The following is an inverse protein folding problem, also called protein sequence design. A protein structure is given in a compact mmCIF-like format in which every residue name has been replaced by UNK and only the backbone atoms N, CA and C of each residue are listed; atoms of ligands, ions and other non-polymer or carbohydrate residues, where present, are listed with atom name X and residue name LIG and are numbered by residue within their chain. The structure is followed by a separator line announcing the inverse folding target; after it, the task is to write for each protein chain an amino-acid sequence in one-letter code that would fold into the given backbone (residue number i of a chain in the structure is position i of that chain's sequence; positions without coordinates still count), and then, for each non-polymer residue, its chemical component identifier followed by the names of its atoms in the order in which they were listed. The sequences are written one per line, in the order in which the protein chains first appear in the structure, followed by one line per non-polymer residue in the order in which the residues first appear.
data_IF_529590829514
#
_entry.id   IF_529590829514
#
_cell.length_a   1.000
_cell.length_b   1.000
_cell.length_c   1.000
_cell.angle_alpha   90.00
_cell.angle_beta   90.00
_cell.angle_gamma   90.00
#
_symmetry.space_group_name_H-M   'P 1'
#
loop_
_entity.id
_entity.type
_entity.pdbx_description
1 polymer ?
#
# COMPACT_ATOMS: atom_id res chain seq x y z
N UNK A 1 17.04 -0.52 -10.75
CA UNK A 1 16.41 -0.60 -9.56
C UNK A 1 15.95 0.95 -9.26
N UNK A 2 15.22 1.57 -9.56
CA UNK A 2 14.44 2.42 -9.28
C UNK A 2 14.36 2.73 -7.77
N UNK A 3 13.29 1.60 -7.09
CA UNK A 3 12.69 1.58 -6.07
C UNK A 3 14.06 1.81 -5.20
N UNK A 4 13.93 2.54 -3.96
CA UNK A 4 14.36 2.66 -2.70
C UNK A 4 14.68 1.95 -1.73
N UNK A 5 13.46 1.55 -1.17
CA UNK A 5 13.11 0.39 -0.26
C UNK A 5 13.23 -0.79 -0.81
N UNK A 6 13.98 -1.57 0.56
CA UNK A 6 13.44 -3.21 0.26
C UNK A 6 12.21 -4.18 -0.40
N UNK A 7 11.12 -3.33 0.27
CA UNK A 7 9.75 -3.61 -0.07
C UNK A 7 9.39 -3.21 -1.18
N UNK A 8 9.52 -2.27 -1.51
CA UNK A 8 9.44 -1.78 -3.18
C UNK A 8 10.20 -1.96 -4.18
N UNK A 9 11.65 -2.47 -3.72
CA UNK A 9 12.58 -2.94 -4.55
C UNK A 9 12.00 -4.85 -4.97
N UNK A 10 11.38 -5.36 -3.62
CA UNK A 10 10.68 -6.79 -4.13
C UNK A 10 9.55 -6.63 -5.12
N UNK A 11 8.81 -5.44 -5.26
CA UNK A 11 7.64 -5.33 -5.84
C UNK A 11 8.37 -5.09 -7.61
N UNK A 12 9.09 -3.77 -7.99
CA UNK A 12 9.81 -3.74 -8.68
C UNK A 12 10.32 -4.72 -9.48
N UNK A 13 11.23 -5.67 -9.12
CA UNK A 13 11.46 -7.04 -9.36
C UNK A 13 10.43 -8.11 -9.66
N UNK A 14 9.31 -7.90 -8.98
CA UNK A 14 7.44 -9.03 -9.53
C UNK A 14 7.05 -8.72 -10.18
N UNK A 15 6.30 -7.00 -10.24
CA UNK A 15 5.76 -6.53 -11.45
C UNK A 15 6.75 -5.68 -12.59
N UNK A 16 8.01 -5.53 -12.50
CA UNK A 16 9.07 -4.71 -13.53
C UNK A 16 8.11 -3.43 -13.88
N UNK A 17 8.33 -3.00 -15.01
CA UNK A 17 7.89 -1.63 -15.62
C UNK A 17 6.92 -1.53 -15.72
N UNK A 18 5.54 -2.60 -16.20
CA UNK A 18 4.15 -2.59 -16.10
C UNK A 18 3.22 -2.36 -14.89
N UNK A 19 3.95 -1.95 -13.31
CA UNK A 19 3.29 -1.76 -12.60
C UNK A 19 2.47 -1.03 -12.46
N UNK A 20 1.31 -1.34 -12.11
CA UNK A 20 0.24 -0.40 -11.90
C UNK A 20 -0.61 -0.93 -10.32
N UNK A 21 0.03 0.08 -9.33
CA UNK A 21 -0.18 -0.34 -7.73
C UNK A 21 -1.10 0.36 -7.29
N UNK A 22 -2.48 0.13 -6.25
CA UNK A 22 -2.63 0.78 -5.47
C UNK A 22 -2.07 0.68 -4.11
N UNK A 23 -1.31 1.45 -3.66
CA UNK A 23 -0.40 1.00 -2.22
C UNK A 23 -1.40 1.89 -1.71
N UNK A 24 -1.33 0.51 -0.10
CA UNK A 24 -2.42 1.26 1.19
C UNK A 24 -1.26 1.16 2.70
N UNK A 25 -0.87 2.03 2.84
CA UNK A 25 0.17 2.23 3.84
C UNK A 25 1.88 2.43 3.42
N UNK A 26 2.00 2.95 2.44
CA UNK A 26 3.32 3.02 1.70
C UNK A 26 4.08 3.86 2.68
N UNK A 27 5.58 3.20 2.30
CA UNK A 27 6.83 4.15 2.85
C UNK A 27 6.92 5.12 1.71
N UNK A 28 7.65 6.33 1.83
CA UNK A 28 8.09 6.93 1.39
C UNK A 28 9.25 6.85 0.11
N UNK A 29 8.41 6.22 -1.17
CA UNK A 29 9.39 5.92 -2.00
C UNK A 29 8.75 6.41 -3.66
N UNK A 30 9.70 7.12 -4.21
CA UNK A 30 9.57 7.70 -5.38
C UNK A 30 9.28 6.65 -6.64
N UNK A 31 9.38 5.22 -6.67
CA UNK A 31 8.81 4.69 -7.53
C UNK A 31 7.49 4.60 -7.13
N UNK A 32 7.26 4.21 -6.35
CA UNK A 32 5.58 4.04 -6.07
C UNK A 32 4.71 5.26 -6.74
N UNK A 33 5.35 6.52 -6.86
CA UNK A 33 4.59 7.54 -7.12
C UNK A 33 5.01 7.50 -8.94
N UNK A 34 5.51 6.99 -9.18
CA UNK A 34 5.46 6.42 -11.06
C UNK A 34 4.62 6.04 -10.85
N UNK A 35 4.71 4.16 -10.45
CA UNK A 35 3.98 3.00 -11.23
C UNK A 35 2.66 3.27 -10.23
N UNK A 36 2.24 4.47 -9.82
CA UNK A 36 0.62 4.12 -8.63
C UNK A 36 -0.10 5.80 -9.36
N UNK A 37 -1.57 5.91 -9.80
CA UNK A 37 -2.10 6.59 -9.53
C UNK A 37 -3.01 7.19 -8.43
N UNK A 38 -3.07 6.83 -7.30
CA UNK A 38 -3.52 6.94 -6.37
C UNK A 38 -2.77 6.33 -4.90
N UNK A 39 -2.77 6.48 -3.53
CA UNK A 39 -2.50 5.81 -2.54
C UNK A 39 -3.54 6.02 -1.33
N UNK A 40 -3.69 5.26 -0.23
CA UNK A 40 -3.73 5.58 1.67
C UNK A 40 -2.77 5.24 1.86
N UNK A 41 -2.78 6.21 2.80
CA UNK A 41 -2.31 6.32 3.82
C UNK A 41 -2.07 7.30 5.29
N UNK A 42 -2.52 6.57 6.66
CA UNK A 42 -2.64 7.29 7.63
C UNK A 42 -1.73 8.49 8.13
N UNK A 43 -0.35 8.73 7.39
CA UNK A 43 0.72 9.36 7.42
C UNK A 43 0.25 10.76 6.72
N UNK A 44 -0.05 11.64 7.53
CA UNK A 44 -0.53 12.90 6.70
C UNK A 44 0.95 13.76 5.71
N UNK A 45 1.94 13.36 6.06
CA UNK A 45 2.76 13.96 5.67
C UNK A 45 3.53 13.49 4.25
N UNK A 46 3.32 12.30 4.03
CA UNK A 46 3.23 11.28 3.32
C UNK A 46 2.14 11.46 2.08
N UNK A 47 1.17 11.58 2.42
CA UNK A 47 0.10 12.12 1.48
C UNK A 47 0.02 13.67 1.22
N UNK A 48 0.41 14.49 1.96
CA UNK A 48 0.93 15.88 1.14
C UNK A 48 2.01 16.21 0.51
N UNK A 49 3.05 14.97 0.40
CA UNK A 49 3.74 14.87 -0.70
C UNK A 49 3.66 14.49 -1.85
N UNK A 50 3.10 13.44 -2.15
CA UNK A 50 1.56 12.69 -2.51
C UNK A 50 1.04 13.81 -3.74
N UNK A 51 0.57 14.74 -2.56
CA UNK A 51 -0.80 15.41 -3.57
C UNK A 51 -0.04 16.83 -4.03
N UNK A 52 1.27 17.63 -3.23
CA UNK A 52 2.41 18.18 -4.02
C UNK A 52 2.75 17.74 -5.36
N UNK A 53 2.52 16.44 -5.63
CA UNK A 53 3.46 15.51 -6.85
C UNK A 53 2.05 15.72 -7.51
N UNK A 54 0.88 16.04 -7.65
CA UNK A 54 -0.14 15.78 -8.24
C UNK A 54 -0.80 14.36 -8.56
N UNK A 55 -0.56 13.87 -7.55
CA UNK A 55 -1.18 12.02 -7.52
C UNK A 55 -2.07 12.79 -6.40
N UNK A 56 -3.00 11.67 -6.24
CA UNK A 56 -4.15 11.19 -5.39
C UNK A 56 -3.70 10.50 -3.73
N UNK A 57 -3.85 10.87 -2.94
CA UNK A 57 -3.49 10.53 -1.91
C UNK A 57 -4.66 10.58 -0.44
N UNK A 58 -5.14 9.34 0.13
CA UNK A 58 -6.34 9.33 0.50
C UNK A 58 -6.26 9.26 2.22
N UNK A 59 -6.91 9.72 2.64
CA UNK A 59 -6.94 9.19 4.19
C UNK A 59 -7.86 7.95 4.43
N UNK A 60 -7.39 6.82 5.05
CA UNK A 60 -8.54 5.91 5.69
C UNK A 60 -9.77 6.03 6.74
N UNK A 61 -9.10 7.41 6.99
CA UNK A 61 -10.92 7.82 7.63
C UNK A 61 -11.47 8.80 7.77
N UNK A 62 -11.60 8.97 5.82
CA UNK A 62 -12.33 9.99 5.25
C UNK A 62 -13.27 8.58 4.43
N UNK A 63 -14.57 9.01 3.89
CA UNK A 63 -15.20 8.33 3.10
C UNK A 63 -14.63 7.33 1.88
N UNK A 64 -14.39 6.18 1.76
CA UNK A 64 -13.81 5.52 0.51
C UNK A 64 -15.43 5.24 -0.33
N UNK A 65 -14.90 6.04 -1.86
CA UNK A 65 -16.52 5.85 -2.59
C UNK A 65 -15.60 5.54 -3.95
N UNK A 66 -14.61 5.21 -4.00
CA UNK A 66 -13.94 5.05 -5.32
C UNK A 66 -13.28 3.38 -5.35
N UNK A 67 -13.45 2.86 -6.61
CA UNK A 67 -12.45 1.69 -6.96
C UNK A 67 -10.37 1.98 -7.02
N UNK A 68 -10.12 0.89 -6.45
CA UNK A 68 -8.80 0.63 -6.81
C UNK A 68 -8.38 0.80 -8.52
N UNK A 69 -7.45 1.30 -8.94
CA UNK A 69 -7.01 1.13 -10.33
C UNK A 69 -5.67 0.75 -9.84
N UNK A 70 -5.92 -0.79 -10.14
CA UNK A 70 -4.31 -1.56 -9.77
C UNK A 70 -4.19 -2.33 -9.25
N UNK A 71 -3.17 -2.98 -9.09
CA UNK A 71 -2.97 -3.70 -8.01
C UNK A 71 -3.08 -3.17 -6.44
N UNK A 72 -3.85 -4.14 -5.46
CA UNK A 72 -3.62 -3.49 -4.18
C UNK A 72 -3.19 -4.29 -3.40
N UNK A 73 -1.78 -3.64 -2.88
CA UNK A 73 -0.64 -3.75 -1.81
C UNK A 73 -0.59 -3.22 -0.69
N UNK A 74 -0.53 -3.86 0.22
CA UNK A 74 -0.36 -3.40 1.66
C UNK A 74 0.67 -3.57 2.50
N UNK A 75 1.56 -2.66 2.38
CA UNK A 75 2.79 -2.80 2.86
C UNK A 75 2.48 -2.53 4.84
N UNK A 76 3.04 -3.95 5.14
CA UNK A 76 2.84 -4.26 6.30
C UNK A 76 3.54 -3.57 7.26
N UNK A 77 2.83 -2.99 8.41
CA UNK A 77 3.94 -1.65 9.26
C UNK A 77 4.00 -3.18 10.88
N UNK A 78 5.14 -2.49 10.90
CA UNK A 78 5.68 -2.71 12.28
C UNK A 78 4.53 -3.08 13.64
N UNK A 79 4.13 -2.45 13.61
CA UNK A 79 2.92 -2.07 15.08
C UNK A 79 2.07 -3.25 13.88
N UNK A 80 1.53 -4.78 14.65
CA UNK A 80 0.80 -5.76 14.80
C UNK A 80 -0.70 -4.98 14.79
N UNK A 81 -0.81 -4.70 15.57
CA UNK A 81 -2.26 -4.17 15.50
C UNK A 81 -2.75 -3.06 14.60
N UNK A 82 -1.83 -2.37 14.03
CA UNK A 82 -2.07 -1.45 12.73
C UNK A 82 -2.30 -1.81 11.75
N UNK A 83 -1.41 -2.95 11.65
CA UNK A 83 -1.35 -4.04 10.44
C UNK A 83 -3.05 -5.10 10.13
N UNK A 84 -3.40 -5.38 11.53
CA UNK A 84 -5.07 -6.01 11.85
C UNK A 84 -5.79 -5.13 11.35
N UNK A 85 -5.64 -3.43 11.65
CA UNK A 85 -6.58 -2.71 11.50
C UNK A 85 -6.71 -2.22 9.96
N UNK A 86 -5.38 -2.36 8.94
CA UNK A 86 -5.29 -2.19 8.16
C UNK A 86 -6.27 -3.25 7.35
N UNK A 87 -5.95 -4.71 7.54
CA UNK A 87 -6.58 -5.89 6.83
C UNK A 87 -8.11 -5.68 7.35
N UNK A 88 -8.42 -5.32 8.25
CA UNK A 88 -9.94 -4.64 8.82
C UNK A 88 -10.77 -3.87 7.40
N UNK A 89 -10.33 -3.19 7.66
CA UNK A 89 -10.03 -1.91 6.77
C UNK A 89 -10.21 -2.15 5.24
N UNK A 90 -9.27 -2.94 4.64
CA UNK A 90 -9.43 -3.05 3.63
C UNK A 90 -10.45 -4.11 3.26
N UNK A 91 -10.89 -5.27 4.49
CA UNK A 91 -12.24 -6.08 3.74
C UNK A 91 -13.64 -5.55 3.84
N UNK A 92 -12.93 -3.97 4.44
CA UNK A 92 -14.80 -3.52 4.41
C UNK A 92 -15.07 -2.74 3.24
N UNK A 93 -13.80 -2.43 3.08
CA UNK A 93 -13.83 -1.28 2.12
C UNK A 93 -14.04 -2.00 0.38
N UNK A 94 -13.25 -2.88 0.07
CA UNK A 94 -13.05 -3.29 -0.83
C UNK A 94 -14.60 -4.80 -0.84
N UNK A 95 -14.44 -4.59 -2.32
CA UNK A 95 -15.27 -5.67 -3.09
C UNK A 95 -14.72 -7.01 -2.61
N UNK A 96 -15.55 -7.26 -2.36
CA UNK A 96 -15.27 -9.04 -2.49
C UNK A 96 -14.38 -9.92 -3.38
N UNK A 97 -13.64 -10.72 -3.30
CA UNK A 97 -12.44 -11.19 -3.86
C UNK A 97 -11.74 -10.33 -4.49
N UNK A 98 -11.44 -9.25 -3.85
CA UNK A 98 -10.36 -8.52 -4.42
C UNK A 98 -9.02 -8.70 -4.45
N UNK A 99 -8.05 -8.88 -5.21
CA UNK A 99 -7.06 -9.74 -5.11
C UNK A 99 -5.86 -8.54 -4.39
N UNK A 100 -5.54 -9.38 -3.16
CA UNK A 100 -4.43 -8.30 -1.93
C UNK A 100 -3.30 -9.02 -1.63
N UNK A 101 -1.99 -8.33 -2.01
CA UNK A 101 -0.63 -8.37 -1.95
C UNK A 101 -0.34 -7.98 -0.65
N UNK A 102 0.26 -8.46 -0.23
CA UNK A 102 0.73 -8.29 1.24
C UNK A 102 2.27 -8.28 1.18
N UNK A 103 3.33 -6.67 1.57
CA UNK A 103 4.21 -6.77 1.05
C UNK A 103 5.41 -6.14 2.83
N UNK A 104 6.26 -6.67 2.84
CA UNK A 104 6.61 -6.32 4.10
C UNK A 104 7.97 -7.15 4.56
N UNK A 105 8.58 -6.42 5.86
CA UNK A 105 10.07 -7.22 6.37
C UNK A 105 9.44 -8.37 7.38
N UNK A 106 10.59 -9.08 7.57
CA UNK A 106 10.34 -10.74 8.31
C UNK A 106 10.44 -10.24 9.64
N UNK A 107 11.54 -9.39 9.81
CA UNK A 107 11.47 -8.58 11.12
C UNK A 107 10.27 -7.33 11.46
N UNK A 108 9.55 -7.49 10.79
CA UNK A 108 8.56 -6.18 10.93
C UNK A 108 6.95 -7.21 11.40
N UNK A 109 7.28 -8.86 10.77
CA UNK A 109 6.18 -9.43 11.76
C UNK A 109 5.02 -10.07 10.41
N UNK A 110 5.91 -9.32 8.85
CA UNK A 110 4.73 -10.44 8.00
C UNK A 110 4.75 -11.56 8.02
N UNK A 111 5.26 -12.29 8.83
CA UNK A 111 4.99 -13.76 9.16
C UNK A 111 3.84 -14.34 9.59
N UNK A 112 3.29 -13.38 10.01
CA UNK A 112 2.24 -13.62 10.66
C UNK A 112 0.81 -13.37 10.25
N UNK A 113 1.02 -12.95 9.36
CA UNK A 113 -0.24 -12.21 8.15
C UNK A 113 -0.86 -13.81 7.53
N UNK A 114 -0.41 -15.09 7.30
CA UNK A 114 -1.25 -15.85 6.71
C UNK A 114 -2.24 -17.04 7.80
N UNK A 115 -1.59 -16.53 9.40
CA UNK A 115 -2.33 -16.86 9.96
C UNK A 115 -3.53 -15.84 10.26
N UNK A 116 -4.31 -14.53 9.57
CA UNK A 116 -4.48 -13.69 9.83
C UNK A 116 -5.84 -13.54 8.93
N UNK A 117 -5.40 -14.15 7.48
CA UNK A 117 -6.41 -14.68 6.71
C UNK A 117 -7.04 -15.74 6.32
#
# INVERSE_FOLDING_TARGET
MSAQLPACQLLERYYGQAARLWPVAPPEDTWLLTHSTAMVSDNVALRQQWQASRRLAVSPFEPFDYLPDGQVVLFWPKAHQLGKWWLEWLCHVLPDNTPLDIVGEHQGGIKRVPKML
#
